data_IF_588344260529
#
_entry.id   IF_588344260529
#
_cell.length_a   1.000
_cell.length_b   1.000
_cell.length_c   1.000
_cell.angle_alpha   90.00
_cell.angle_beta   90.00
_cell.angle_gamma   90.00
#
_symmetry.space_group_name_H-M   'P 1'
#
loop_
_entity.id
_entity.type
_entity.pdbx_description
1 polymer ?
#
# COMPACT_ATOMS: atom_id res chain seq x y z
N UNK A 1 8.64 79.22 -48.90
CA UNK A 1 9.37 78.48 -48.04
C UNK A 1 8.83 78.30 -46.60
N UNK A 2 9.55 77.85 -45.29
CA UNK A 2 8.97 77.43 -44.41
C UNK A 2 9.72 77.85 -43.73
N UNK A 3 9.59 78.85 -42.55
CA UNK A 3 10.32 79.21 -41.97
C UNK A 3 10.45 79.29 -40.38
N UNK A 4 11.31 78.97 -39.64
CA UNK A 4 11.09 78.90 -38.18
C UNK A 4 11.52 80.20 -37.16
N UNK A 5 11.23 80.60 -36.29
CA UNK A 5 11.54 81.56 -35.88
C UNK A 5 12.70 80.79 -34.51
N UNK A 6 13.51 81.71 -34.63
CA UNK A 6 14.68 81.20 -33.53
C UNK A 6 15.03 82.12 -32.38
N UNK A 7 13.97 83.29 -32.92
CA UNK A 7 13.75 84.57 -31.46
C UNK A 7 12.41 85.31 -31.61
N UNK A 8 11.82 85.39 -30.26
CA UNK A 8 10.49 86.49 -30.70
C UNK A 8 11.03 87.92 -31.26
N UNK A 9 10.34 88.28 -32.11
CA UNK A 9 10.27 89.96 -32.75
C UNK A 9 8.47 90.00 -32.63
N UNK A 10 9.30 91.54 -31.83
CA UNK A 10 8.04 92.53 -31.25
C UNK A 10 7.83 93.29 -33.23
N UNK A 11 6.87 92.61 -33.54
CA UNK A 11 6.07 93.28 -35.15
C UNK A 11 6.30 95.18 -34.43
N UNK A 12 6.02 95.75 -35.98
CA UNK A 12 4.95 97.27 -36.01
C UNK A 12 4.01 97.33 -35.57
N UNK A 13 3.13 96.67 -35.34
CA UNK A 13 1.49 96.50 -34.82
C UNK A 13 1.68 96.61 -33.06
N UNK A 14 2.95 96.03 -32.54
CA UNK A 14 3.21 96.11 -30.92
C UNK A 14 2.71 94.32 -30.95
N UNK A 15 2.28 93.56 -32.12
CA UNK A 15 2.55 92.18 -31.78
C UNK A 15 3.84 91.21 -31.84
N UNK A 16 3.89 89.89 -30.67
CA UNK A 16 4.73 89.32 -30.58
C UNK A 16 4.72 88.20 -31.79
N UNK A 17 6.02 88.08 -32.13
CA UNK A 17 6.24 86.72 -33.05
C UNK A 17 7.04 85.87 -31.75
N UNK A 18 6.28 84.83 -31.31
CA UNK A 18 7.15 83.95 -30.27
C UNK A 18 8.26 82.90 -31.16
N UNK A 19 9.57 82.86 -30.43
CA UNK A 19 10.45 81.71 -30.65
C UNK A 19 9.47 80.54 -31.03
N UNK A 20 10.14 80.25 -32.12
CA UNK A 20 9.77 78.05 -32.34
C UNK A 20 8.64 78.10 -33.38
N UNK A 21 7.91 79.17 -33.73
CA UNK A 21 6.59 79.46 -34.09
C UNK A 21 6.96 79.65 -35.74
N UNK A 22 6.47 78.86 -36.73
CA UNK A 22 6.69 78.39 -38.04
C UNK A 22 5.52 79.35 -39.18
N UNK A 23 6.25 79.73 -39.98
CA UNK A 23 5.49 80.86 -41.09
C UNK A 23 5.84 80.07 -42.32
N UNK A 24 4.93 80.68 -43.49
CA UNK A 24 4.83 80.70 -44.57
C UNK A 24 5.38 82.10 -44.87
N UNK A 25 6.92 82.15 -45.67
CA UNK A 25 7.45 83.38 -46.04
C UNK A 25 8.09 83.18 -47.79
N UNK A 26 8.78 84.66 -47.78
CA UNK A 26 9.32 84.24 -48.95
C UNK A 26 10.50 85.25 -48.69
N UNK A 27 11.37 85.71 -49.45
CA UNK A 27 12.48 86.57 -49.87
C UNK A 27 12.29 87.71 -50.24
N UNK A 28 12.56 88.93 -49.43
CA UNK A 28 12.49 90.43 -50.34
C UNK A 28 13.97 90.22 -51.13
N UNK A 29 14.00 90.02 -52.52
CA UNK A 29 15.08 90.03 -53.13
C UNK A 29 15.12 91.66 -53.79
N UNK A 30 16.33 92.00 -52.82
CA UNK A 30 16.68 93.83 -53.32
C UNK A 30 17.38 94.08 -54.01
N UNK A 31 18.69 92.84 -54.50
CA UNK A 31 19.38 92.47 -54.78
C UNK A 31 19.97 91.04 -55.46
N UNK A 32 20.38 90.38 -56.87
CA UNK A 32 20.19 89.01 -57.26
C UNK A 32 21.81 88.88 -56.36
N UNK A 33 21.55 88.36 -55.43
CA UNK A 33 23.48 87.86 -54.79
C UNK A 33 22.63 86.43 -53.89
N UNK A 34 23.46 85.33 -54.59
CA UNK A 34 23.28 83.92 -53.99
C UNK A 34 23.16 83.76 -52.64
N UNK A 35 24.36 84.31 -52.11
CA UNK A 35 24.44 84.23 -50.19
C UNK A 35 23.61 85.33 -49.88
N UNK A 36 22.97 86.29 -50.08
CA UNK A 36 22.23 87.18 -49.24
C UNK A 36 21.90 86.29 -48.05
N UNK A 37 22.95 87.10 -46.79
CA UNK A 37 22.56 86.97 -45.68
C UNK A 37 21.65 87.92 -44.74
N UNK A 38 21.29 89.21 -45.55
CA UNK A 38 21.27 90.38 -44.60
C UNK A 38 19.58 90.53 -45.26
N UNK A 39 18.76 90.20 -46.19
CA UNK A 39 17.51 90.21 -46.94
C UNK A 39 16.49 89.78 -45.68
N UNK A 40 15.54 90.42 -45.71
CA UNK A 40 14.82 90.30 -44.13
C UNK A 40 13.57 88.97 -45.25
N UNK A 41 13.10 87.92 -44.49
CA UNK A 41 12.05 87.13 -44.76
C UNK A 41 11.01 87.84 -44.77
N UNK A 42 9.83 87.83 -45.53
CA UNK A 42 8.49 88.47 -45.16
C UNK A 42 7.27 87.84 -45.31
N UNK A 43 6.63 87.68 -44.11
CA UNK A 43 5.71 86.83 -44.02
C UNK A 43 4.50 86.41 -44.92
N UNK A 44 3.72 85.69 -46.20
CA UNK A 44 3.40 85.73 -46.72
C UNK A 44 1.52 85.09 -46.64
N UNK A 45 1.45 84.08 -45.10
CA UNK A 45 0.13 83.72 -44.98
C UNK A 45 0.19 84.12 -43.02
N UNK A 46 -1.30 84.03 -43.05
CA UNK A 46 -1.62 84.59 -41.41
C UNK A 46 -1.50 85.59 -40.85
N UNK A 47 -1.88 86.16 -39.51
CA UNK A 47 -2.10 86.62 -39.09
C UNK A 47 -0.67 87.92 -39.07
N UNK A 48 0.18 87.43 -39.65
CA UNK A 48 0.94 88.17 -39.33
C UNK A 48 2.19 88.55 -40.77
N UNK A 49 1.42 88.07 -41.82
CA UNK A 49 1.30 88.55 -43.03
C UNK A 49 1.29 89.76 -43.62
N UNK A 50 2.64 90.03 -44.24
CA UNK A 50 3.20 91.22 -44.73
C UNK A 50 4.18 91.95 -43.69
N UNK A 51 4.53 90.85 -42.69
CA UNK A 51 5.84 91.88 -41.83
C UNK A 51 7.07 91.06 -42.27
N UNK A 52 8.06 91.75 -41.83
CA UNK A 52 9.51 91.20 -42.67
C UNK A 52 9.76 90.81 -40.80
N UNK A 53 10.84 89.67 -41.08
CA UNK A 53 11.50 88.70 -40.27
C UNK A 53 13.02 88.95 -40.57
N UNK A 54 13.63 89.61 -40.00
CA UNK A 54 15.14 89.48 -40.00
C UNK A 54 15.72 88.06 -39.98
N UNK A 55 16.66 87.61 -41.12
CA UNK A 55 17.23 86.72 -41.62
C UNK A 55 17.95 85.80 -40.13
N UNK A 56 18.73 87.13 -39.12
CA UNK A 56 18.89 86.30 -38.21
C UNK A 56 17.73 85.58 -36.96
N UNK A 57 17.00 85.81 -37.31
CA UNK A 57 15.75 85.61 -36.06
C UNK A 57 14.99 84.10 -36.70
N UNK A 58 15.19 84.34 -37.82
CA UNK A 58 14.45 82.63 -38.06
C UNK A 58 15.59 81.84 -39.32
N UNK A 59 15.38 80.79 -39.16
CA UNK A 59 15.64 79.90 -39.75
C UNK A 59 14.75 78.52 -41.23
N UNK A 60 15.61 78.49 -42.55
CA UNK A 60 14.46 77.87 -43.13
C UNK A 60 14.72 76.65 -42.49
N UNK A 61 13.38 76.02 -43.03
CA UNK A 61 12.80 74.51 -42.58
C UNK A 61 12.80 74.04 -43.91
N UNK A 62 13.70 72.59 -44.15
CA UNK A 62 14.22 71.92 -45.11
C UNK A 62 12.26 71.40 -45.21
N UNK A 63 11.94 71.19 -46.70
CA UNK A 63 10.66 70.88 -47.04
C UNK A 63 10.91 69.09 -46.71
N UNK A 64 9.48 68.36 -45.88
CA UNK A 64 9.57 67.59 -45.27
C UNK A 64 9.37 66.36 -46.92
N UNK A 65 10.35 65.60 -46.93
CA UNK A 65 9.88 64.94 -48.27
C UNK A 65 9.15 64.13 -47.81
N UNK A 66 8.27 64.71 -48.80
CA UNK A 66 6.96 63.62 -49.34
C UNK A 66 7.15 62.01 -49.39
N UNK A 67 7.12 61.23 -49.12
CA UNK A 67 6.74 59.85 -49.30
C UNK A 67 6.89 59.60 -50.98
N UNK A 68 7.83 59.03 -51.76
CA UNK A 68 7.35 58.83 -53.34
C UNK A 68 6.33 58.07 -52.90
N UNK A 69 5.60 57.62 -54.02
CA UNK A 69 4.79 56.46 -54.47
C UNK A 69 4.85 55.24 -54.26
N UNK A 70 6.39 54.98 -55.40
CA UNK A 70 7.52 53.90 -54.45
C UNK A 70 7.38 53.57 -52.91
N UNK A 71 8.04 54.70 -52.53
CA UNK A 71 7.57 53.95 -50.76
C UNK A 71 6.27 53.81 -50.12
N UNK A 72 5.02 54.46 -50.66
CA UNK A 72 3.78 53.99 -50.54
C UNK A 72 3.19 52.73 -50.61
N UNK A 73 3.62 52.44 -51.83
CA UNK A 73 3.48 50.67 -52.55
C UNK A 73 4.41 49.81 -51.87
N UNK A 74 5.70 50.22 -51.43
CA UNK A 74 6.30 49.27 -50.42
C UNK A 74 5.78 49.30 -49.24
N UNK A 75 5.89 50.25 -48.79
CA UNK A 75 5.07 50.01 -47.08
C UNK A 75 3.85 49.32 -47.50
N UNK A 76 3.07 49.86 -48.13
CA UNK A 76 1.84 48.31 -48.47
C UNK A 76 1.54 47.20 -48.45
N UNK A 77 2.79 46.99 -49.23
CA UNK A 77 3.38 45.76 -49.29
C UNK A 77 3.40 45.08 -47.79
N UNK A 78 4.37 45.69 -47.81
CA UNK A 78 5.17 45.00 -46.10
C UNK A 78 4.22 45.06 -45.36
N UNK A 79 3.23 46.02 -45.14
CA UNK A 79 2.08 46.00 -44.11
C UNK A 79 1.22 44.88 -44.53
N UNK A 80 0.63 44.42 -45.70
CA UNK A 80 0.24 43.29 -46.34
C UNK A 80 0.63 41.79 -45.39
N UNK A 81 2.09 41.80 -45.93
CA UNK A 81 2.87 40.48 -45.57
C UNK A 81 2.56 40.68 -44.15
N UNK A 82 2.89 41.89 -43.22
CA UNK A 82 2.85 41.53 -41.76
C UNK A 82 1.31 40.93 -40.92
N UNK A 83 0.33 41.36 -42.30
CA UNK A 83 -1.07 41.54 -42.01
C UNK A 83 -1.25 39.39 -41.81
N UNK A 84 -0.58 38.99 -43.07
CA UNK A 84 -0.65 37.35 -43.49
C UNK A 84 0.01 36.83 -42.12
N UNK A 85 1.16 36.98 -41.87
CA UNK A 85 1.96 36.22 -41.07
C UNK A 85 1.19 36.77 -39.46
N UNK A 86 0.62 37.56 -39.37
CA UNK A 86 -0.29 37.88 -38.16
C UNK A 86 -1.10 36.37 -38.22
N UNK A 87 -1.90 36.62 -39.11
CA UNK A 87 -2.63 35.55 -39.17
C UNK A 87 -2.74 34.48 -38.84
N UNK A 88 -1.64 33.71 -39.65
CA UNK A 88 -1.09 32.73 -40.06
C UNK A 88 0.08 32.38 -38.28
N UNK A 89 0.24 33.05 -37.87
CA UNK A 89 0.48 32.90 -35.99
C UNK A 89 -0.69 32.97 -35.45
N UNK A 90 -1.75 33.25 -35.66
CA UNK A 90 -3.10 33.27 -34.62
C UNK A 90 -3.93 32.04 -34.99
N UNK A 91 -3.73 31.64 -36.17
CA UNK A 91 -4.20 30.08 -36.45
C UNK A 91 -2.96 29.16 -36.09
N UNK A 92 -2.19 29.06 -35.71
CA UNK A 92 -1.39 28.32 -35.22
C UNK A 92 -1.33 28.07 -33.73
N UNK A 93 -1.17 29.65 -32.83
CA UNK A 93 -1.70 29.57 -31.81
C UNK A 93 -3.28 28.96 -31.45
N UNK A 94 -3.80 29.21 -32.02
CA UNK A 94 -5.33 28.54 -31.74
C UNK A 94 -5.19 27.08 -31.53
N UNK A 95 -5.06 26.75 -32.64
CA UNK A 95 -4.44 25.11 -33.00
C UNK A 95 -3.87 24.74 -31.28
N UNK A 96 -2.49 25.19 -31.04
CA UNK A 96 -1.76 24.71 -29.64
C UNK A 96 -2.90 24.81 -28.80
N UNK A 97 -3.72 26.03 -28.29
CA UNK A 97 -4.32 26.07 -27.37
C UNK A 97 -5.07 25.35 -27.56
N UNK A 98 -5.99 25.00 -28.93
CA UNK A 98 -6.76 23.90 -28.55
C UNK A 98 -6.55 22.55 -28.23
N UNK A 99 -5.32 22.14 -28.54
CA UNK A 99 -4.72 21.13 -28.29
C UNK A 99 -4.27 20.96 -26.38
N UNK A 100 -3.42 21.99 -26.18
CA UNK A 100 -3.28 22.09 -24.82
C UNK A 100 -5.16 21.93 -24.00
N UNK A 101 -6.05 22.58 -24.07
CA UNK A 101 -7.63 22.01 -23.65
C UNK A 101 -7.66 21.17 -23.47
N UNK A 102 -7.68 19.99 -24.77
CA UNK A 102 -7.92 18.60 -24.82
C UNK A 102 -6.90 17.99 -24.02
N UNK A 103 -5.31 18.09 -23.93
CA UNK A 103 -4.32 17.85 -23.26
C UNK A 103 -4.94 17.82 -21.49
N UNK A 104 -5.31 19.01 -21.15
CA UNK A 104 -5.62 18.94 -19.83
C UNK A 104 -6.85 18.50 -19.23
N UNK A 105 -7.68 18.07 -20.59
CA UNK A 105 -9.04 17.52 -19.81
C UNK A 105 -9.21 16.20 -19.49
N UNK A 106 -8.31 15.45 -20.72
CA UNK A 106 -7.41 14.34 -20.75
C UNK A 106 -7.18 13.64 -19.46
N UNK A 107 -6.16 14.44 -19.06
CA UNK A 107 -5.52 14.77 -17.80
C UNK A 107 -6.05 14.68 -16.79
N UNK A 108 -7.25 15.49 -16.57
CA UNK A 108 -8.27 15.72 -15.51
C UNK A 108 -9.17 14.21 -15.35
N UNK A 109 -9.22 13.41 -17.09
CA UNK A 109 -10.33 12.80 -16.57
C UNK A 109 -9.69 11.58 -16.58
N UNK A 110 -8.20 11.14 -16.55
CA UNK A 110 -7.24 10.30 -16.27
C UNK A 110 -7.01 10.13 -14.50
N UNK A 111 -7.13 11.49 -13.92
CA UNK A 111 -7.01 11.55 -12.93
C UNK A 111 -7.88 11.13 -12.00
N UNK A 112 -9.31 11.45 -12.40
CA UNK A 112 -10.59 11.15 -11.59
C UNK A 112 -10.63 9.46 -11.75
N UNK A 113 -10.21 8.90 -12.65
CA UNK A 113 -10.72 7.53 -12.82
C UNK A 113 -9.37 6.59 -11.93
N UNK A 114 -7.85 7.59 -12.01
CA UNK A 114 -7.28 7.20 -10.76
C UNK A 114 -7.44 7.27 -9.35
N UNK A 115 -8.14 8.46 -8.92
CA UNK A 115 -8.96 8.33 -7.87
C UNK A 115 -9.92 7.59 -7.14
N UNK A 116 -10.71 6.94 -8.14
CA UNK A 116 -11.45 6.05 -8.10
C UNK A 116 -11.09 5.05 -7.96
N UNK A 117 -9.85 4.38 -8.60
CA UNK A 117 -9.33 3.21 -7.93
C UNK A 117 -8.73 3.33 -6.64
N UNK A 118 -8.04 3.72 -6.53
CA UNK A 118 -7.52 4.02 -5.12
C UNK A 118 -8.12 3.91 -4.30
N UNK A 119 -9.20 4.69 -4.23
CA UNK A 119 -10.46 4.64 -2.99
C UNK A 119 -10.54 3.08 -2.93
N UNK A 120 -11.09 2.44 -4.66
CA UNK A 120 -11.53 1.06 -4.29
C UNK A 120 -10.64 0.35 -3.52
N UNK A 121 -9.81 0.11 -4.08
CA UNK A 121 -8.07 -0.45 -3.24
C UNK A 121 -7.67 -0.44 -1.85
N UNK A 122 -8.12 1.04 -1.45
CA UNK A 122 -8.05 1.29 -0.28
C UNK A 122 -9.38 0.42 0.65
N UNK A 123 -9.98 0.59 0.30
CA UNK A 123 -11.72 0.11 0.94
C UNK A 123 -11.37 -1.52 0.95
N UNK A 124 -11.07 -2.30 0.01
CA UNK A 124 -10.17 -3.49 -0.33
C UNK A 124 -9.34 -4.17 0.46
N UNK A 125 -8.19 -3.10 0.76
CA UNK A 125 -7.16 -3.01 1.90
C UNK A 125 -7.86 -3.12 3.29
N UNK A 126 -8.61 -2.26 3.22
CA UNK A 126 -9.42 -2.35 4.98
C UNK A 126 -10.20 -3.08 5.36
N UNK A 127 -10.74 -3.90 3.92
CA UNK A 127 -11.59 -5.38 4.67
C UNK A 127 -10.69 -6.44 4.77
N UNK A 128 -9.70 -6.59 3.75
CA UNK A 128 -8.24 -7.31 3.98
C UNK A 128 -7.55 -7.43 5.54
N UNK A 129 -7.84 -6.57 6.14
CA UNK A 129 -7.04 -6.01 7.52
C UNK A 129 -7.94 -6.61 8.38
N UNK A 130 -9.50 -6.35 8.09
CA UNK A 130 -10.66 -6.63 9.27
C UNK A 130 -10.53 -8.54 8.98
N UNK A 131 -10.50 -8.90 7.96
CA UNK A 131 -10.08 -10.67 7.67
C UNK A 131 -9.16 -11.08 8.64
N UNK A 132 -7.91 -10.58 7.92
CA UNK A 132 -6.63 -10.59 9.01
C UNK A 132 -7.11 -10.32 10.47
N UNK A 133 -7.31 -9.50 11.25
CA UNK A 133 -7.20 -9.34 12.41
C UNK A 133 -8.69 -10.50 13.03
N UNK A 134 -10.08 -11.15 11.58
CA UNK A 134 -10.72 -11.90 12.67
C UNK A 134 -10.12 -13.30 12.85
N UNK A 135 -9.12 -13.81 11.97
CA UNK A 135 -8.22 -14.58 11.97
C UNK A 135 -7.37 -15.03 13.02
N UNK A 136 -6.82 -14.20 13.75
CA UNK A 136 -5.64 -13.75 14.61
C UNK A 136 -6.65 -14.32 15.58
N UNK A 137 -8.00 -13.57 16.23
CA UNK A 137 -8.68 -13.53 17.03
C UNK A 137 -9.64 -15.53 17.01
N UNK A 138 -9.22 -15.90 15.79
CA UNK A 138 -9.67 -17.44 16.30
C UNK A 138 -8.92 -18.61 16.47
N UNK A 139 -7.53 -17.92 15.73
CA UNK A 139 -5.96 -18.81 16.41
C UNK A 139 -6.02 -18.64 17.48
N UNK A 140 -6.28 -17.20 18.38
CA UNK A 140 -6.07 -16.88 19.65
C UNK A 140 -7.58 -18.46 20.45
N UNK A 141 -8.59 -18.43 19.87
CA UNK A 141 -9.69 -19.18 20.45
C UNK A 141 -9.39 -20.40 20.32
N UNK A 142 -9.02 -21.09 18.90
CA UNK A 142 -8.45 -22.72 18.77
C UNK A 142 -7.24 -22.72 19.74
N UNK A 143 -6.18 -22.22 19.85
CA UNK A 143 -4.95 -22.69 20.90
C UNK A 143 -6.17 -22.88 22.21
N UNK A 144 -6.42 -21.46 22.82
CA UNK A 144 -7.33 -22.28 23.95
C UNK A 144 -8.10 -23.10 24.00
N UNK A 145 -8.98 -23.20 23.27
CA UNK A 145 -9.68 -25.08 23.18
C UNK A 145 -8.66 -26.06 23.25
N UNK A 146 -7.90 -26.07 22.47
CA UNK A 146 -6.33 -27.16 22.65
C UNK A 146 -6.29 -27.29 24.36
N UNK A 147 -5.84 -26.18 24.70
CA UNK A 147 -5.08 -26.38 26.19
C UNK A 147 -6.00 -26.59 27.19
N UNK A 148 -7.09 -26.24 26.76
CA UNK A 148 -8.66 -26.27 27.49
C UNK A 148 -8.93 -28.12 27.15
N UNK A 149 -9.11 -28.59 26.37
CA UNK A 149 -8.95 -29.97 25.52
C UNK A 149 -8.10 -30.89 26.57
N UNK A 150 -6.52 -30.53 26.62
CA UNK A 150 -5.92 -31.03 26.67
C UNK A 150 -5.64 -31.35 28.52
N UNK A 151 -6.08 -30.29 29.42
CA UNK A 151 -6.73 -30.27 30.50
C UNK A 151 -7.77 -31.09 30.81
N UNK A 152 -8.79 -31.08 30.29
CA UNK A 152 -9.90 -31.96 30.40
C UNK A 152 -9.35 -33.56 29.95
N UNK A 153 -8.51 -33.92 29.12
CA UNK A 153 -8.07 -34.96 28.72
C UNK A 153 -7.23 -35.79 30.02
N UNK A 154 -6.49 -34.93 30.56
CA UNK A 154 -5.67 -35.32 31.86
C UNK A 154 -6.18 -35.28 32.85
N UNK A 155 -7.36 -34.18 33.25
CA UNK A 155 -8.18 -34.36 34.41
C UNK A 155 -9.72 -36.08 34.02
N UNK A 156 -9.79 -36.39 32.86
CA UNK A 156 -10.37 -37.64 33.19
C UNK A 156 -9.75 -38.63 32.66
N UNK A 157 -8.26 -38.59 32.44
CA UNK A 157 -6.93 -39.92 32.76
C UNK A 157 -6.50 -39.68 34.54
N UNK A 158 -6.44 -38.42 34.79
CA UNK A 158 -6.36 -38.64 36.48
C UNK A 158 -7.44 -39.28 37.00
N UNK A 159 -9.01 -38.77 36.60
CA UNK A 159 -9.91 -39.87 37.23
C UNK A 159 -10.04 -41.23 36.87
N UNK A 160 -9.77 -41.69 35.93
CA UNK A 160 -9.48 -43.01 35.80
C UNK A 160 -8.44 -43.50 36.67
N UNK A 161 -8.45 -44.09 37.77
CA UNK A 161 -7.55 -44.47 38.45
C UNK A 161 -8.38 -46.14 38.32
N UNK A 162 -7.54 -46.90 37.39
CA UNK A 162 -7.84 -48.44 36.95
C UNK A 162 -7.00 -49.04 38.69
N UNK A 163 -7.66 -50.06 38.56
CA UNK A 163 -7.45 -50.72 40.22
C UNK A 163 -6.62 -52.38 40.03
N UNK A 164 -6.05 -52.21 40.35
CA UNK A 164 -5.05 -53.53 40.17
C UNK A 164 -5.84 -55.04 40.98
N UNK A 165 -6.00 -55.91 39.86
CA UNK A 165 -6.95 -56.97 39.88
C UNK A 165 -6.39 -58.05 39.25
N UNK A 166 -6.50 -59.03 40.03
CA UNK A 166 -5.54 -60.55 39.48
C UNK A 166 -5.56 -60.72 38.06
N UNK A 167 -4.70 -61.47 37.70
CA UNK A 167 -4.62 -62.35 36.46
C UNK A 167 -6.11 -62.55 36.18
N UNK A 168 -6.44 -63.81 36.99
CA UNK A 168 -7.67 -64.10 36.32
C UNK A 168 -8.77 -63.73 36.70
N UNK A 169 -8.87 -62.75 37.22
CA UNK A 169 -9.99 -61.82 37.18
C UNK A 169 -10.17 -60.72 35.88
N UNK A 170 -9.14 -60.34 35.90
CA UNK A 170 -9.04 -59.20 34.52
C UNK A 170 -9.26 -60.30 33.23
N UNK A 171 -9.07 -61.14 33.10
CA UNK A 171 -9.09 -62.12 31.86
C UNK A 171 -10.78 -62.20 31.85
N UNK A 172 -11.27 -62.76 32.96
CA UNK A 172 -12.70 -63.08 32.97
C UNK A 172 -14.15 -61.65 32.93
N UNK A 173 -12.91 -60.33 33.22
CA UNK A 173 -13.81 -59.05 32.47
C UNK A 173 -13.27 -58.70 31.15
N UNK A 174 -12.08 -58.91 30.79
CA UNK A 174 -12.17 -58.79 29.29
C UNK A 174 -12.76 -60.39 28.46
N UNK A 175 -12.90 -61.08 28.95
CA UNK A 175 -13.89 -61.98 27.88
C UNK A 175 -15.39 -61.39 27.99
N UNK A 176 -16.01 -60.77 29.69
CA UNK A 176 -17.06 -59.97 29.09
C UNK A 176 -17.06 -58.90 28.44
N UNK A 177 -16.30 -57.68 28.28
CA UNK A 177 -16.13 -57.04 27.38
C UNK A 177 -15.87 -57.40 26.02
N UNK A 178 -15.18 -58.27 25.82
CA UNK A 178 -14.86 -59.15 24.39
C UNK A 178 -16.69 -59.75 23.96
N UNK A 179 -17.22 -60.19 24.84
CA UNK A 179 -18.62 -60.58 24.10
C UNK A 179 -19.89 -59.62 24.05
N UNK A 180 -19.53 -57.79 24.94
CA UNK A 180 -20.33 -57.32 24.46
C UNK A 180 -21.14 -56.72 26.03
N UNK A 181 -20.91 -57.36 27.04
CA UNK A 181 -21.49 -57.26 28.17
C UNK A 181 -21.38 -55.93 28.72
N UNK A 182 -21.75 -55.52 28.99
CA UNK A 182 -22.09 -53.81 30.05
C UNK A 182 -21.52 -54.14 31.17
N UNK A 183 -21.35 -53.28 31.91
CA UNK A 183 -21.08 -53.16 33.67
C UNK A 183 -22.11 -53.82 34.38
N UNK A 184 -23.13 -53.31 33.89
CA UNK A 184 -24.83 -53.66 34.51
C UNK A 184 -25.37 -54.76 34.56
N UNK A 185 -24.97 -55.63 33.61
CA UNK A 185 -25.35 -57.09 33.37
C UNK A 185 -24.39 -58.11 34.10
N UNK A 186 -22.57 -57.87 34.18
CA UNK A 186 -21.89 -58.66 34.89
C UNK A 186 -22.55 -57.70 36.45
N UNK A 187 -23.03 -57.04 36.84
CA UNK A 187 -23.32 -56.98 38.02
C UNK A 187 -24.45 -57.91 38.70
N UNK A 188 -25.37 -57.77 37.67
CA UNK A 188 -26.71 -57.92 37.50
C UNK A 188 -26.65 -60.09 37.85
N UNK A 189 -25.42 -60.56 37.29
CA UNK A 189 -25.15 -61.72 36.72
C UNK A 189 -24.72 -61.91 38.37
N UNK A 190 -23.96 -61.26 38.60
CA UNK A 190 -23.63 -61.33 39.95
C UNK A 190 -24.08 -61.52 40.89
N UNK A 191 -24.73 -60.68 41.28
CA UNK A 191 -26.16 -60.18 41.91
C UNK A 191 -27.58 -61.55 41.77
N UNK A 192 -27.39 -62.03 41.20
CA UNK A 192 -28.37 -63.32 40.37
C UNK A 192 -27.71 -64.42 41.17
N UNK A 193 -26.62 -64.57 41.15
CA UNK A 193 -26.25 -66.04 41.64
C UNK A 193 -25.77 -66.66 40.62
N UNK A 194 -25.85 -66.66 39.21
CA UNK A 194 -25.21 -67.43 38.38
C UNK A 194 -24.19 -67.85 37.80
N UNK A 195 -24.49 -69.74 37.41
CA UNK A 195 -23.55 -70.27 37.75
C UNK A 195 -23.04 -70.00 36.81
N UNK A 196 -21.09 -70.35 36.89
CA UNK A 196 -20.73 -70.80 35.62
C UNK A 196 -19.01 -69.98 36.09
N UNK A 197 -17.91 -70.76 35.03
CA UNK A 197 -16.87 -70.76 35.35
C UNK A 197 -16.17 -68.75 35.72
N UNK A 198 -16.42 -68.45 34.61
CA UNK A 198 -16.15 -66.95 34.79
C UNK A 198 -16.75 -66.19 36.14
N UNK A 199 -17.92 -66.72 36.34
CA UNK A 199 -19.13 -65.78 37.44
C UNK A 199 -18.62 -66.62 38.66
N UNK A 200 -18.32 -67.70 39.05
CA UNK A 200 -17.21 -68.23 40.11
C UNK A 200 -15.80 -67.71 40.29
N UNK A 201 -14.91 -67.01 39.31
CA UNK A 201 -14.26 -66.22 39.56
C UNK A 201 -14.05 -65.10 40.41
N UNK A 202 -15.23 -64.30 39.57
CA UNK A 202 -15.80 -63.14 39.86
C UNK A 202 -16.37 -63.38 41.49
N UNK A 203 -17.08 -63.88 41.99
CA UNK A 203 -17.59 -63.83 43.02
C UNK A 203 -16.49 -64.34 44.64
N UNK A 204 -15.53 -65.49 43.64
CA UNK A 204 -14.62 -65.81 44.71
C UNK A 204 -13.73 -64.54 45.04
N UNK A 205 -13.26 -63.50 43.95
CA UNK A 205 -12.81 -62.45 44.22
C UNK A 205 -13.54 -61.66 44.85
N UNK A 206 -15.10 -61.63 45.15
CA UNK A 206 -15.65 -60.87 45.70
C UNK A 206 -15.63 -61.22 47.39
N UNK A 207 -15.58 -61.84 47.02
CA UNK A 207 -15.77 -63.04 48.97
C UNK A 207 -13.98 -62.82 49.52
N UNK A 208 -13.41 -62.99 49.00
CA UNK A 208 -11.92 -62.62 49.11
C UNK A 208 -11.83 -61.13 49.63
N UNK A 209 -12.72 -60.84 50.69
CA UNK A 209 -12.04 -59.82 51.66
C UNK A 209 -13.05 -58.42 51.49
N UNK A 210 -12.34 -57.36 51.69
CA UNK A 210 -13.07 -56.13 51.00
C UNK A 210 -13.13 -56.15 49.50
N UNK A 211 -12.94 -56.58 48.61
CA UNK A 211 -12.96 -56.70 47.41
C UNK A 211 -13.42 -55.92 46.36
N UNK A 212 -14.95 -56.66 46.68
CA UNK A 212 -16.22 -55.82 46.15
C UNK A 212 -16.06 -54.42 45.63
N UNK A 213 -15.49 -53.32 45.99
CA UNK A 213 -14.96 -52.32 45.87
C UNK A 213 -14.15 -51.79 44.82
N UNK A 214 -13.34 -52.74 45.05
CA UNK A 214 -12.19 -52.90 43.99
C UNK A 214 -12.61 -53.51 42.74
N UNK A 215 -13.58 -54.34 42.43
CA UNK A 215 -14.49 -55.17 41.41
C UNK A 215 -14.97 -54.06 40.62
N UNK A 216 -15.85 -52.84 41.61
CA UNK A 216 -16.68 -51.98 40.99
C UNK A 216 -15.55 -50.99 40.54
N UNK A 217 -14.73 -50.62 41.43
CA UNK A 217 -13.53 -49.31 40.38
C UNK A 217 -12.88 -50.11 39.35
N UNK A 218 -12.92 -51.49 38.84
CA UNK A 218 -12.18 -52.07 37.86
C UNK A 218 -13.41 -52.01 37.02
N UNK A 219 -14.46 -52.35 37.38
CA UNK A 219 -15.26 -52.06 36.07
C UNK A 219 -15.69 -50.60 35.67
N UNK A 220 -15.83 -49.53 36.61
CA UNK A 220 -16.23 -48.07 36.24
C UNK A 220 -14.56 -47.62 35.55
N UNK A 221 -13.58 -47.77 36.42
CA UNK A 221 -12.49 -47.05 35.71
C UNK A 221 -11.42 -47.94 35.52
N UNK A 222 -11.76 -49.22 34.68
CA UNK A 222 -11.24 -49.97 34.23
C UNK A 222 -9.62 -51.03 35.18
N UNK A 223 -8.89 -51.54 34.48
CA UNK A 223 -8.37 -52.67 35.73
C UNK A 223 -7.30 -52.68 34.58
N UNK A 224 -5.96 -52.85 36.00
CA UNK A 224 -4.58 -53.44 35.48
C UNK A 224 -4.56 -54.71 36.08
N UNK A 225 -3.32 -55.40 35.60
CA UNK A 225 -3.17 -56.73 35.98
C UNK A 225 -2.19 -56.63 37.14
N UNK A 226 -2.39 -57.14 38.39
CA UNK A 226 -1.45 -57.19 39.77
C UNK A 226 -0.23 -57.86 39.26
N UNK A 227 0.79 -57.23 38.95
CA UNK A 227 2.30 -57.91 39.54
C UNK A 227 2.73 -58.97 38.08
N UNK A 228 3.28 -58.73 36.65
CA UNK A 228 4.42 -59.07 35.64
C UNK A 228 4.42 -58.40 34.61
N UNK A 229 3.53 -57.27 34.61
CA UNK A 229 3.80 -56.15 33.44
C UNK A 229 4.74 -55.26 32.60
N UNK A 230 5.24 -54.88 33.92
CA UNK A 230 6.22 -54.46 33.71
C UNK A 230 7.50 -54.29 32.69
N UNK A 231 7.80 -56.03 32.44
CA UNK A 231 8.79 -56.21 32.15
C UNK A 231 8.60 -57.30 30.57
N UNK A 232 7.00 -57.37 30.24
CA UNK A 232 5.99 -57.82 29.59
C UNK A 232 5.79 -56.76 28.56
N UNK A 233 5.49 -55.59 29.01
CA UNK A 233 5.06 -54.46 28.30
C UNK A 233 6.92 -53.21 28.23
N UNK A 234 7.19 -53.78 28.70
CA UNK A 234 8.91 -53.14 28.06
C UNK A 234 9.24 -54.08 27.31
N UNK A 235 8.95 -55.46 27.32
CA UNK A 235 9.20 -56.36 25.90
C UNK A 235 8.19 -56.08 24.31
N UNK A 236 7.51 -55.78 25.02
CA UNK A 236 6.43 -55.00 23.88
C UNK A 236 6.82 -53.75 23.19
N UNK A 237 7.05 -53.04 24.04
CA UNK A 237 7.53 -51.81 23.60
C UNK A 237 8.61 -51.69 22.57
N UNK A 238 9.83 -52.72 23.45
CA UNK A 238 11.10 -52.44 22.73
C UNK A 238 11.10 -53.39 21.55
N UNK A 239 10.11 -54.27 21.20
CA UNK A 239 9.89 -55.12 19.94
C UNK A 239 9.16 -54.18 18.81
N UNK A 240 8.51 -53.16 19.13
CA UNK A 240 7.70 -52.36 18.30
C UNK A 240 8.58 -51.40 18.03
N UNK A 241 9.62 -51.21 18.61
CA UNK A 241 10.61 -50.28 18.30
C UNK A 241 11.51 -50.45 17.34
N UNK A 242 11.74 -52.02 17.58
CA UNK A 242 12.64 -53.06 16.84
C UNK A 242 12.02 -52.93 15.57
N UNK A 243 10.79 -53.28 15.49
CA UNK A 243 10.11 -53.69 14.24
C UNK A 243 9.81 -52.33 12.93
N UNK A 244 9.69 -50.93 14.09
CA UNK A 244 9.50 -49.94 13.37
C UNK A 244 11.34 -49.45 12.85
N UNK A 245 12.48 -49.63 13.38
CA UNK A 245 13.37 -49.76 12.68
C UNK A 245 13.97 -51.12 11.71
N UNK A 246 13.33 -52.21 11.63
CA UNK A 246 13.50 -53.20 10.75
C UNK A 246 12.97 -52.84 9.35
N UNK A 247 11.63 -52.24 9.45
CA UNK A 247 10.94 -51.83 8.00
C UNK A 247 10.97 -50.15 7.81
N UNK A 248 12.10 -49.25 8.16
CA UNK A 248 12.18 -48.42 8.34
C UNK A 248 13.21 -47.89 6.50
N UNK A 249 12.76 -47.00 5.79
CA UNK A 249 13.39 -47.17 4.77
C UNK A 249 15.32 -46.49 4.76
N UNK A 250 15.95 -47.10 4.83
CA UNK A 250 17.92 -47.02 5.00
C UNK A 250 17.99 -45.63 4.12
N UNK A 251 17.62 -44.43 4.43
CA UNK A 251 18.73 -43.14 4.38
C UNK A 251 19.48 -42.66 5.80
N UNK A 252 21.23 -42.69 5.41
CA UNK A 252 21.73 -43.30 6.24
C UNK A 252 22.06 -42.21 7.61
N UNK A 253 21.31 -40.76 7.07
CA UNK A 253 21.24 -39.81 8.22
C UNK A 253 20.13 -40.33 9.32
N UNK A 254 19.09 -41.11 8.96
CA UNK A 254 18.05 -41.60 10.09
C UNK A 254 19.03 -42.14 10.82
N UNK A 255 19.83 -43.02 11.08
CA UNK A 255 19.83 -43.97 11.79
C UNK A 255 20.63 -43.22 12.79
N UNK A 256 22.00 -41.76 12.95
CA UNK A 256 22.30 -41.66 14.24
C UNK A 256 21.42 -40.60 14.68
N UNK A 257 19.89 -40.34 14.04
CA UNK A 257 18.79 -39.88 15.03
C UNK A 257 17.98 -41.10 15.58
N UNK A 258 17.71 -41.90 15.00
CA UNK A 258 17.15 -43.42 15.71
C UNK A 258 17.95 -43.83 16.97
N UNK A 259 19.50 -44.06 17.02
CA UNK A 259 20.31 -44.20 18.26
C UNK A 259 20.24 -43.25 19.35
N UNK A 260 20.23 -41.86 18.82
CA UNK A 260 20.31 -40.98 19.86
C UNK A 260 18.45 -41.21 20.78
N UNK A 261 17.36 -41.83 19.91
CA UNK A 261 16.23 -41.47 20.56
C UNK A 261 16.16 -42.68 21.21
N UNK A 262 16.78 -43.53 21.51
CA UNK A 262 16.83 -44.89 21.99
C UNK A 262 17.81 -44.83 23.40
N UNK A 263 18.76 -43.98 22.70
CA UNK A 263 19.87 -43.90 24.30
C UNK A 263 18.65 -42.86 25.31
N UNK A 264 18.16 -41.87 24.46
CA UNK A 264 17.21 -40.65 25.55
C UNK A 264 16.15 -41.70 26.16
N UNK A 265 15.55 -42.56 25.67
CA UNK A 265 14.94 -43.09 26.07
C UNK A 265 15.26 -44.04 26.87
N UNK A 266 16.39 -44.97 26.74
CA UNK A 266 16.87 -45.74 27.91
C UNK A 266 17.15 -44.65 29.05
N UNK A 267 18.17 -42.95 28.64
CA UNK A 267 18.28 -42.54 29.84
C UNK A 267 17.30 -42.07 30.66
N UNK A 268 15.94 -41.43 29.97
CA UNK A 268 15.00 -41.06 30.65
C UNK A 268 13.98 -42.23 31.88
N UNK A 269 14.10 -43.33 31.09
CA UNK A 269 13.92 -44.60 31.89
C UNK A 269 14.97 -44.98 33.69
N UNK A 270 16.05 -45.18 32.96
CA UNK A 270 17.51 -44.80 34.31
C UNK A 270 16.87 -44.07 35.42
N UNK A 271 16.85 -42.68 35.02
CA UNK A 271 16.11 -41.70 35.45
C UNK A 271 14.78 -41.71 36.40
N UNK A 272 14.01 -42.61 35.99
CA UNK A 272 12.95 -42.70 36.44
C UNK A 272 12.73 -43.93 37.43
N UNK A 273 14.06 -44.52 37.34
CA UNK A 273 14.14 -45.45 38.11
C UNK A 273 14.97 -45.33 39.28
N UNK A 274 15.48 -44.22 39.67
CA UNK A 274 16.62 -43.48 40.11
C UNK A 274 17.69 -44.22 40.05
N UNK A 275 18.16 -44.08 39.17
CA UNK A 275 19.63 -44.84 39.14
C UNK A 275 20.71 -43.43 38.80
N UNK A 276 21.77 -43.20 39.55
CA UNK A 276 22.29 -41.76 39.18
C UNK A 276 23.13 -42.60 37.43
N UNK A 277 22.84 -41.75 36.46
CA UNK A 277 23.55 -42.13 34.96
C UNK A 277 24.68 -41.72 35.06
N UNK A 278 25.87 -42.49 34.82
CA UNK A 278 27.01 -41.62 35.27
C UNK A 278 27.24 -42.00 33.23
N UNK A 279 27.99 -40.87 33.09
CA UNK A 279 28.46 -40.70 31.33
C UNK A 279 29.45 -41.82 31.13
#
# INVERSE_FOLDING_TARGET
MKIKMLKTLQIKSKQLIAQGEEFQARRILEKFTLLDTKTPFQIIEGPFAGEEVPFKLAVILPDEPRPTQQQYDRLSQQNAELLDELEQINAVVGKYDGQLVDAVRKLVQDKSELLQTIERHTDEQLNSEKLLQRIRELETVANGREEMNKYLRAEIQDMRNPVEVPRVVARVLDWYRWNGSDNDEIVGHLAAGTKGPSMDVLRSYVQEGSNGHNLLCALLNGHTVAGKDAAAAMLESVTALVEKWYHAPCANDDKEVLVEQICDFIREREIAAGKAVTI
#
